data_IF_892630207620
#
_entry.id   IF_892630207620
#
_cell.length_a   1.000
_cell.length_b   1.000
_cell.length_c   1.000
_cell.angle_alpha   90.00
_cell.angle_beta   90.00
_cell.angle_gamma   90.00
#
_symmetry.space_group_name_H-M   'P 1'
#
loop_
_entity.id
_entity.type
_entity.pdbx_description
1 polymer ?
#
# COMPACT_ATOMS: atom_id res chain seq x y z
N UNK A 1 5.05 -3.69 29.99
CA UNK A 1 4.47 -3.26 31.09
C UNK A 1 4.08 -1.49 30.83
N UNK A 2 3.53 -0.68 30.34
CA UNK A 2 3.48 0.84 30.46
C UNK A 2 2.96 1.41 31.32
N UNK A 3 3.81 1.97 32.15
CA UNK A 3 3.46 2.91 33.56
C UNK A 3 2.64 3.77 33.61
N UNK A 4 1.85 4.01 34.40
CA UNK A 4 0.73 5.05 34.60
C UNK A 4 0.94 6.15 34.15
N UNK A 5 2.14 6.85 34.34
CA UNK A 5 2.72 8.30 33.51
C UNK A 5 2.38 7.96 32.20
N UNK A 6 2.71 7.18 31.56
CA UNK A 6 2.59 7.45 30.12
C UNK A 6 1.79 7.18 29.42
N UNK A 7 0.50 6.51 30.66
CA UNK A 7 -0.99 6.43 29.93
C UNK A 7 -1.72 8.25 30.36
N UNK A 8 -1.02 8.81 31.34
CA UNK A 8 -1.45 10.32 31.47
C UNK A 8 -1.12 10.99 30.29
N UNK A 9 0.65 11.09 29.89
CA UNK A 9 1.32 11.11 29.13
C UNK A 9 0.39 11.65 27.34
N UNK A 10 -0.16 9.81 26.98
CA UNK A 10 -1.10 9.76 25.87
C UNK A 10 -1.79 10.43 26.05
N UNK A 11 -2.82 10.45 27.26
CA UNK A 11 -4.07 11.61 27.20
C UNK A 11 -3.87 12.52 26.83
N UNK A 12 -2.84 13.76 27.46
CA UNK A 12 -2.55 14.68 27.43
C UNK A 12 -2.06 15.00 25.59
N UNK A 13 -1.51 13.84 25.16
CA UNK A 13 -1.51 14.76 23.37
C UNK A 13 -3.06 14.59 22.55
N UNK A 14 -3.58 13.52 23.32
CA UNK A 14 -4.82 13.00 22.13
C UNK A 14 -5.66 14.16 23.15
N UNK A 15 -6.14 14.50 23.95
CA UNK A 15 -6.45 16.43 24.58
C UNK A 15 -5.99 17.11 23.33
N UNK A 16 -4.94 17.05 23.10
CA UNK A 16 -4.35 18.49 22.56
C UNK A 16 -4.47 18.07 20.66
N UNK A 17 -4.90 17.27 20.06
CA UNK A 17 -5.24 16.97 19.47
C UNK A 17 -6.65 17.53 19.26
N UNK A 18 -7.66 16.82 20.22
CA UNK A 18 -9.18 17.25 19.74
C UNK A 18 -9.03 18.59 19.86
N UNK A 19 -8.34 18.97 21.03
CA UNK A 19 -8.63 21.07 21.06
C UNK A 19 -8.47 22.05 19.71
N UNK A 20 -7.40 21.36 18.75
CA UNK A 20 -7.30 21.78 17.44
C UNK A 20 -7.99 21.56 16.34
N UNK A 21 -9.04 20.02 16.62
CA UNK A 21 -9.54 19.84 15.45
C UNK A 21 -10.47 21.15 14.86
N UNK A 22 -10.96 20.69 13.76
CA UNK A 22 -12.13 21.59 13.10
C UNK A 22 -12.78 20.56 12.58
N UNK A 23 -14.43 21.06 12.07
CA UNK A 23 -15.02 20.02 11.14
C UNK A 23 -15.00 18.52 11.88
N UNK A 24 -14.94 17.14 10.67
CA UNK A 24 -14.54 16.01 10.62
C UNK A 24 -13.64 15.67 11.08
N UNK A 25 -12.45 16.53 11.48
CA UNK A 25 -11.16 16.09 11.89
C UNK A 25 -10.78 15.08 13.39
N UNK A 26 -11.38 15.59 13.84
CA UNK A 26 -11.79 14.64 15.22
C UNK A 26 -12.99 13.19 15.48
N UNK A 27 -13.38 13.20 14.56
CA UNK A 27 -14.05 12.04 13.81
C UNK A 27 -13.31 11.03 13.60
N UNK A 28 -11.92 11.40 11.99
CA UNK A 28 -11.04 10.21 11.80
C UNK A 28 -10.07 10.07 13.06
N UNK A 29 -9.61 11.29 13.84
CA UNK A 29 -8.33 11.08 14.97
C UNK A 29 -8.93 9.95 16.10
N UNK A 30 -10.23 10.04 16.18
CA UNK A 30 -11.29 8.91 17.25
C UNK A 30 -11.34 7.73 16.59
N UNK A 31 -11.26 7.10 15.37
CA UNK A 31 -11.56 5.82 14.19
C UNK A 31 -9.99 5.88 14.64
N UNK A 32 -8.85 6.57 14.36
CA UNK A 32 -7.46 5.93 14.00
C UNK A 32 -6.90 5.58 15.67
N UNK A 33 -7.25 6.13 16.67
CA UNK A 33 -6.73 6.00 17.79
C UNK A 33 -7.67 4.19 18.35
N UNK A 34 -8.84 4.73 17.84
CA UNK A 34 -9.60 2.87 18.07
C UNK A 34 -9.42 1.77 17.00
N UNK A 35 -8.32 1.62 16.36
CA UNK A 35 -7.95 1.00 14.90
C UNK A 35 -9.11 0.96 14.22
N UNK A 36 -9.97 1.83 14.12
CA UNK A 36 -11.54 1.13 13.30
C UNK A 36 -11.52 1.99 12.55
N UNK A 37 -10.63 2.85 11.60
CA UNK A 37 -10.82 3.85 10.38
C UNK A 37 -12.48 3.38 9.66
N UNK A 38 -12.95 3.04 9.07
CA UNK A 38 -14.17 2.14 8.56
C UNK A 38 -14.32 3.17 6.83
N UNK A 39 -13.21 3.56 6.80
CA UNK A 39 -13.36 4.14 5.28
C UNK A 39 -14.08 3.03 3.79
N UNK A 40 -13.60 1.73 4.37
CA UNK A 40 -13.43 1.14 2.98
C UNK A 40 -12.73 0.67 2.13
N UNK A 41 -11.32 1.69 2.49
CA UNK A 41 -10.22 1.82 1.85
C UNK A 41 -9.13 0.88 2.60
N UNK A 42 -8.12 0.09 2.05
CA UNK A 42 -7.24 -0.46 2.74
C UNK A 42 -5.69 -0.63 2.07
N UNK A 43 -4.88 -1.28 2.72
CA UNK A 43 -3.69 -1.44 1.51
C UNK A 43 -3.16 -1.18 0.08
N UNK A 44 -4.25 -2.14 -0.14
CA UNK A 44 -4.25 -2.51 -1.59
C UNK A 44 -4.55 -1.08 -2.64
N UNK A 45 -5.92 -0.37 -2.20
CA UNK A 45 -6.47 0.72 -2.65
C UNK A 45 -5.88 1.79 -2.27
N UNK A 46 -4.93 2.11 -1.28
CA UNK A 46 -3.47 3.01 -0.76
C UNK A 46 -2.28 2.40 -1.96
N UNK A 47 -1.82 2.09 -2.62
CA UNK A 47 -1.03 1.78 -3.31
C UNK A 47 -1.44 1.55 -4.74
N UNK A 48 -2.78 1.22 -5.06
CA UNK A 48 -3.19 1.65 -6.57
C UNK A 48 -3.42 3.46 -6.46
N UNK A 49 -3.80 4.17 -5.24
CA UNK A 49 -3.96 5.30 -5.37
C UNK A 49 -3.00 5.90 -5.68
N UNK A 50 -1.41 5.94 -4.93
CA UNK A 50 0.02 5.97 -4.92
C UNK A 50 0.22 6.01 -5.80
N UNK A 51 0.23 4.97 -6.80
CA UNK A 51 0.71 4.40 -8.29
C UNK A 51 0.41 5.27 -9.12
N UNK A 52 -0.95 5.68 -9.00
CA UNK A 52 -1.75 6.68 -9.94
C UNK A 52 -1.50 8.39 -10.11
N UNK A 53 -1.20 8.43 -8.77
CA UNK A 53 -1.14 9.52 -8.33
C UNK A 53 0.27 10.53 -8.54
N UNK A 54 1.30 9.55 -8.68
CA UNK A 54 3.00 9.82 -9.33
C UNK A 54 2.93 9.79 -10.15
N UNK A 55 1.99 8.96 -11.09
CA UNK A 55 1.94 8.68 -12.51
C UNK A 55 1.36 10.08 -13.17
N UNK A 56 0.27 10.01 -12.94
CA UNK A 56 -0.50 11.76 -13.11
C UNK A 56 0.13 12.62 -12.73
N UNK A 57 1.11 12.84 -11.99
CA UNK A 57 1.34 14.00 -11.28
C UNK A 57 3.32 13.32 -10.76
N UNK A 58 3.86 13.78 -12.09
CA UNK A 58 5.28 13.37 -11.62
C UNK A 58 6.04 14.34 -10.72
N UNK A 59 6.61 13.73 -9.11
CA UNK A 59 7.74 13.64 -8.39
C UNK A 59 8.77 14.53 -8.80
N UNK A 60 9.28 15.79 -7.79
CA UNK A 60 10.46 16.46 -8.33
C UNK A 60 10.40 17.33 -9.82
N UNK A 61 8.79 18.30 -9.75
CA UNK A 61 8.88 19.13 -10.64
C UNK A 61 9.48 20.79 -10.06
N UNK A 62 9.74 21.91 -10.29
CA UNK A 62 9.77 22.85 -9.76
C UNK A 62 8.37 23.04 -9.44
N UNK A 63 8.18 24.22 -9.05
CA UNK A 63 6.91 25.09 -8.38
C UNK A 63 6.88 25.91 -9.66
N UNK A 64 5.62 26.35 -9.97
CA UNK A 64 5.01 25.26 -10.37
C UNK A 64 4.99 24.14 -11.12
N UNK A 65 4.33 22.76 -11.17
CA UNK A 65 4.66 21.95 -11.30
C UNK A 65 3.99 22.02 -13.18
N UNK A 66 5.07 21.94 -14.37
CA UNK A 66 4.94 21.46 -15.46
C UNK A 66 3.65 20.49 -16.34
N UNK A 67 3.63 19.52 -15.52
CA UNK A 67 2.75 18.11 -15.75
C UNK A 67 1.67 18.10 -14.59
N UNK A 68 0.64 18.30 -14.53
CA UNK A 68 -0.94 18.11 -13.40
C UNK A 68 -1.12 16.56 -13.56
N UNK A 69 -1.25 16.80 -15.16
CA UNK A 69 -2.02 14.87 -15.95
C UNK A 69 -0.64 14.37 -16.96
N UNK A 70 0.30 13.38 -16.89
CA UNK A 70 0.84 12.62 -17.81
C UNK A 70 -0.40 12.46 -18.70
N UNK A 71 -1.28 11.73 -18.27
CA UNK A 71 -2.00 10.64 -18.86
C UNK A 71 -2.92 11.47 -19.91
N UNK A 72 -3.01 12.68 -19.86
CA UNK A 72 -3.51 13.70 -20.89
C UNK A 72 -2.95 13.57 -22.15
N UNK A 73 -4.23 13.22 -22.84
CA UNK A 73 -3.91 13.05 -24.73
C UNK A 73 -3.70 11.43 -24.86
N UNK A 74 -3.85 11.06 -23.62
CA UNK A 74 -4.09 9.20 -23.78
C UNK A 74 -5.45 8.53 -24.46
N UNK A 75 -5.57 7.57 -25.36
CA UNK A 75 -7.06 6.85 -25.24
C UNK A 75 -7.12 6.17 -23.61
N UNK A 76 -8.73 6.30 -23.77
CA UNK A 76 -9.00 5.92 -22.45
C UNK A 76 -8.59 4.22 -22.22
N UNK A 77 -8.30 3.53 -22.91
CA UNK A 77 -7.36 2.16 -22.94
C UNK A 77 -6.25 2.03 -22.98
N UNK A 78 -5.38 3.52 -23.47
CA UNK A 78 -3.76 3.50 -23.08
C UNK A 78 -3.99 3.98 -21.93
N UNK A 79 -4.84 4.83 -21.63
CA UNK A 79 -4.35 5.32 -19.78
C UNK A 79 -4.76 4.03 -18.99
N UNK A 80 -5.64 3.46 -19.03
CA UNK A 80 -5.98 2.28 -18.37
C UNK A 80 -4.65 1.02 -18.15
N UNK A 81 -4.58 0.60 -19.34
CA UNK A 81 -3.19 -0.32 -19.49
C UNK A 81 -1.82 0.17 -18.45
N UNK A 82 -1.71 1.72 -19.23
CA UNK A 82 -0.56 1.87 -18.60
C UNK A 82 -0.73 2.06 -17.01
N UNK A 83 -2.03 2.78 -16.26
CA UNK A 83 -1.99 2.42 -15.10
C UNK A 83 -2.04 1.37 -14.32
N UNK A 84 -2.41 0.58 -14.53
CA UNK A 84 -2.08 -1.48 -14.41
C UNK A 84 -0.63 -1.28 -13.96
N UNK A 85 0.27 -0.90 -15.44
CA UNK A 85 1.37 -1.73 -15.59
C UNK A 85 2.24 -0.64 -14.14
N UNK A 86 2.09 0.00 -14.22
CA UNK A 86 2.77 1.45 -13.28
C UNK A 86 1.86 0.60 -11.59
N UNK A 87 0.68 0.20 -11.29
CA UNK A 87 0.44 -0.37 -9.90
C UNK A 87 0.72 -1.57 -9.89
N UNK A 88 1.04 -2.13 -10.85
CA UNK A 88 2.19 -3.42 -10.49
C UNK A 88 3.25 -3.62 -10.31
N UNK A 89 4.38 -2.59 -10.62
CA UNK A 89 5.63 -2.31 -10.45
C UNK A 89 5.34 -1.84 -8.89
N UNK A 90 4.30 -0.84 -8.57
CA UNK A 90 4.95 -0.49 -7.21
C UNK A 90 3.92 -1.31 -6.19
N UNK A 91 3.20 -2.30 -6.06
CA UNK A 91 2.61 -3.42 -5.58
C UNK A 91 4.01 -4.20 -4.82
N UNK A 92 4.47 -4.89 -6.28
CA UNK A 92 5.54 -6.00 -6.41
C UNK A 92 6.30 -5.63 -5.38
N UNK A 93 6.98 -4.44 -5.94
CA UNK A 93 7.92 -3.72 -4.89
C UNK A 93 7.47 -3.81 -3.05
N UNK A 94 6.56 -3.17 -3.05
CA UNK A 94 6.02 -3.29 -1.93
C UNK A 94 5.56 -4.32 -1.05
N UNK A 95 5.62 -5.51 -2.10
CA UNK A 95 4.95 -7.00 -1.29
C UNK A 95 6.67 -7.33 -1.06
N UNK A 96 7.76 -7.17 -1.90
CA UNK A 96 9.19 -7.21 -1.89
C UNK A 96 10.25 -6.59 -0.67
N UNK A 97 9.65 -5.53 -0.44
CA UNK A 97 9.68 -4.81 0.49
C UNK A 97 8.87 -3.62 1.38
N UNK A 98 8.05 -4.08 2.04
CA UNK A 98 6.71 -3.36 2.63
C UNK A 98 7.43 -2.53 3.44
N UNK A 99 7.81 -1.17 3.01
CA UNK A 99 8.36 -0.32 3.82
C UNK A 99 8.22 1.02 3.28
N UNK A 100 7.49 2.01 3.79
CA UNK A 100 7.56 3.07 2.97
C UNK A 100 8.48 4.04 3.13
N UNK A 101 8.89 4.14 4.50
CA UNK A 101 10.14 5.03 4.59
C UNK A 101 11.38 4.72 3.43
N UNK A 102 11.78 3.72 3.43
CA UNK A 102 12.10 3.27 1.97
C UNK A 102 11.68 3.54 0.77
N UNK A 103 10.76 3.39 0.78
CA UNK A 103 10.15 2.92 -0.74
C UNK A 103 9.47 4.76 -1.58
N UNK A 104 9.08 5.44 -0.36
CA UNK A 104 8.81 6.81 -0.18
C UNK A 104 9.76 7.97 -1.36
N UNK A 105 10.56 7.82 0.11
CA UNK A 105 12.37 8.52 -0.69
C UNK A 105 12.57 8.01 -1.77
N UNK A 106 12.87 7.13 -2.73
CA UNK A 106 13.18 6.57 -3.93
C UNK A 106 11.99 6.61 -4.56
N UNK A 107 11.08 6.69 -4.50
CA UNK A 107 9.70 7.05 -5.63
C UNK A 107 9.91 8.58 -5.88
N UNK A 108 10.27 9.26 -4.81
CA UNK A 108 10.04 10.92 -5.18
C UNK A 108 11.19 11.40 -5.70
N UNK A 109 12.63 10.72 -6.29
CA UNK A 109 13.77 11.02 -6.47
C UNK A 109 13.77 10.65 -7.65
N UNK A 110 13.37 9.63 -7.76
CA UNK A 110 14.35 8.38 -8.53
C UNK A 110 12.87 7.72 -9.54
N UNK A 111 11.52 8.05 -9.63
CA UNK A 111 10.09 7.80 -9.64
C UNK A 111 9.64 6.42 -10.03
N UNK A 112 8.56 6.22 -10.45
CA UNK A 112 7.87 4.78 -10.51
C UNK A 112 8.93 3.48 -10.90
N UNK A 113 9.46 4.05 -12.51
CA UNK A 113 10.15 2.86 -13.06
C UNK A 113 11.71 2.35 -12.80
N UNK A 114 12.21 3.07 -11.31
CA UNK A 114 13.19 2.78 -11.14
C UNK A 114 13.37 2.32 -9.75
N UNK A 115 11.92 2.25 -9.16
CA UNK A 115 11.59 1.70 -7.91
C UNK A 115 12.13 0.38 -7.72
N UNK A 116 12.34 -0.99 -8.73
CA UNK A 116 12.50 -2.50 -8.13
C UNK A 116 13.90 -2.31 -8.46
N UNK A 117 14.62 -0.93 -8.90
CA UNK A 117 16.19 -1.55 -8.77
C UNK A 117 16.60 -0.73 -7.66
N UNK A 118 16.12 -0.18 -7.05
CA UNK A 118 16.43 0.36 -5.57
C UNK A 118 16.06 -0.11 -4.53
N UNK A 119 14.84 -0.65 -4.44
CA UNK A 119 13.88 -1.17 -3.27
C UNK A 119 13.97 -2.76 -3.70
N UNK A 120 14.63 -4.12 -3.71
CA UNK A 120 14.74 -4.97 -3.92
C UNK A 120 14.34 -5.89 -2.77
N UNK A 121 13.96 -7.38 -2.71
CA UNK A 121 13.60 -8.21 -1.30
C UNK A 121 15.62 -8.21 -0.92
N UNK A 122 15.55 -8.13 0.32
CA UNK A 122 16.66 -7.73 1.06
C UNK A 122 16.66 -8.95 2.43
N UNK A 123 17.74 -9.92 2.62
CA UNK A 123 17.82 -10.80 3.53
C UNK A 123 17.57 -9.35 4.86
N UNK A 124 16.54 -9.91 5.92
CA UNK A 124 16.48 -8.72 6.93
C UNK A 124 15.43 -7.90 6.98
N UNK A 125 14.95 -8.10 6.31
CA UNK A 125 13.81 -6.89 5.85
C UNK A 125 12.51 -7.74 5.36
N UNK A 126 10.98 -7.83 6.32
CA UNK A 126 10.04 -8.79 5.71
C UNK A 126 9.52 -8.59 4.84
N UNK A 127 9.38 -9.54 3.90
CA UNK A 127 7.98 -9.75 2.84
C UNK A 127 7.02 -9.91 3.21
N UNK A 128 5.91 -9.70 2.06
CA UNK A 128 4.48 -9.98 2.45
C UNK A 128 4.65 -11.53 1.97
N UNK A 129 3.85 -12.08 3.09
CA UNK A 129 4.06 -14.16 2.65
C UNK A 129 2.83 -14.19 1.37
N UNK A 130 3.19 -15.41 1.14
CA UNK A 130 2.04 -15.70 -0.04
C UNK A 130 0.81 -16.25 0.85
N UNK A 131 -0.35 -15.96 0.47
CA UNK A 131 -1.47 -16.48 1.12
C UNK A 131 -2.38 -17.19 0.59
N UNK A 132 -2.83 -18.15 1.48
CA UNK A 132 -4.02 -19.20 0.16
C UNK A 132 -4.76 -18.78 0.32
N UNK A 133 -5.46 -19.59 -0.64
CA UNK A 133 -7.22 -19.14 -1.10
C UNK A 133 -8.03 -20.57 -0.67
N UNK A 134 -9.03 -20.33 0.65
CA UNK A 134 -9.51 -21.84 0.69
C UNK A 134 -10.39 -22.62 0.11
N UNK A 135 -10.68 -23.30 -0.34
CA UNK A 135 -11.23 -24.29 -1.14
C UNK A 135 -11.57 -25.45 -0.72
N UNK A 136 -13.67 -25.58 -1.18
CA UNK A 136 -14.30 -26.72 -0.29
C UNK A 136 -14.06 -27.80 -0.75
N UNK A 137 -13.39 -28.13 -1.68
CA UNK A 137 -12.86 -29.67 -2.18
C UNK A 137 -11.90 -29.25 -3.61
N UNK A 138 -11.15 -31.31 -3.32
CA UNK A 138 -10.18 -31.47 -4.49
C UNK A 138 -10.54 -31.17 -6.09
N UNK A 139 -12.15 -31.34 -6.27
CA UNK A 139 -12.73 -30.64 -7.99
C UNK A 139 -12.44 -29.20 -8.25
N UNK A 140 -12.44 -28.69 -6.91
CA UNK A 140 -12.28 -27.54 -6.88
C UNK A 140 -10.46 -26.90 -7.22
N UNK A 141 -10.03 -27.19 -6.69
CA UNK A 141 -8.44 -27.34 -6.65
C UNK A 141 -8.24 -27.76 -8.04
N UNK A 142 -8.81 -28.81 -8.99
CA UNK A 142 -8.28 -29.32 -9.90
C UNK A 142 -9.10 -28.44 -10.92
N UNK A 143 -10.17 -28.18 -11.07
CA UNK A 143 -10.64 -26.88 -11.88
C UNK A 143 -9.66 -25.79 -11.90
N UNK A 144 -9.00 -25.04 -10.71
CA UNK A 144 -8.56 -23.88 -10.97
C UNK A 144 -6.59 -24.31 -11.34
N UNK A 145 -6.22 -24.84 -11.18
CA UNK A 145 -4.93 -25.63 -11.55
C UNK A 145 -4.72 -26.28 -12.89
N UNK A 146 -5.91 -26.58 -13.06
CA UNK A 146 -6.35 -27.14 -14.78
C UNK A 146 -4.98 -28.03 -15.35
N UNK A 147 -4.51 -27.96 -15.69
CA UNK A 147 -3.33 -28.53 -16.58
C UNK A 147 -1.93 -28.33 -15.95
N UNK A 148 -1.58 -27.42 -15.20
CA UNK A 148 -0.86 -26.71 -14.40
C UNK A 148 -0.43 -28.08 -13.41
N UNK A 149 0.86 -28.32 -13.69
CA UNK A 149 1.24 -29.21 -11.92
C UNK A 149 1.46 -28.34 -10.56
N UNK A 150 0.78 -29.17 -10.04
CA UNK A 150 0.87 -28.96 -8.52
C UNK A 150 1.66 -29.93 -7.66
N UNK A 151 1.80 -29.40 -6.26
CA UNK A 151 1.79 -30.16 -5.22
C UNK A 151 1.38 -30.18 -4.35
N UNK A 152 1.28 -31.27 -3.36
CA UNK A 152 0.18 -31.35 -2.01
C UNK A 152 0.85 -31.59 -0.69
N UNK A 153 1.81 -30.05 -0.10
CA UNK A 153 2.46 -30.11 1.02
C UNK A 153 1.33 -29.94 2.60
N UNK A 154 2.03 -30.78 3.27
CA UNK A 154 1.07 -30.82 4.74
C UNK A 154 0.59 -29.20 5.66
N UNK A 155 -0.34 -28.56 5.53
CA UNK A 155 -0.50 -27.73 6.61
C UNK A 155 -0.71 -27.52 7.81
N UNK A 156 1.25 -27.43 8.14
CA UNK A 156 1.29 -27.55 9.32
C UNK A 156 0.65 -26.39 10.51
N UNK A 157 0.35 -26.61 11.83
CA UNK A 157 -0.02 -25.86 12.56
C UNK A 157 0.87 -25.68 13.49
N UNK A 158 1.62 -24.39 13.26
CA UNK A 158 2.51 -23.76 13.92
C UNK A 158 2.15 -22.64 15.14
#
# INVERSE_FOLDING_TARGET
>A
LCSSQAMNKKMDIIKGLFVACRFSEARYIVRSLAGKLRIGLAEQSVLLALSQAVCLTPPGQGWPPAVLDAGKGMSPEGRRSWMEEKSLILKQTYCEMPNYDVLIPVLLKEGIDQLPKHCKLTPGVPLRPMLAHPHQGVGEVMKKFDEAAFTCEYKYDG
#
